data_IF_794579354756
#
_entry.id   IF_794579354756
#
_cell.length_a   1.000
_cell.length_b   1.000
_cell.length_c   1.000
_cell.angle_alpha   90.00
_cell.angle_beta   90.00
_cell.angle_gamma   90.00
#
_symmetry.space_group_name_H-M   'P 1'
#
loop_
_entity.id
_entity.type
_entity.pdbx_description
1 polymer ?
#
# COMPACT_ATOMS: atom_id res chain seq x y z
N UNK A 1 -14.08 33.99 18.18
CA UNK A 1 -13.65 35.50 17.68
C UNK A 1 -12.70 34.62 16.19
N UNK A 2 -11.45 33.65 16.83
CA UNK A 2 -10.69 33.77 15.56
C UNK A 2 -11.65 32.80 14.34
N UNK A 3 -12.32 31.74 14.52
CA UNK A 3 -13.40 31.25 13.55
C UNK A 3 -13.95 32.47 12.60
N UNK A 4 -14.54 33.35 13.36
CA UNK A 4 -15.25 34.98 12.80
C UNK A 4 -14.29 35.45 11.98
N UNK A 5 -13.16 35.75 12.60
CA UNK A 5 -12.08 36.61 11.78
C UNK A 5 -11.55 35.71 10.48
N UNK A 6 -11.47 34.16 10.37
CA UNK A 6 -10.99 33.76 9.78
C UNK A 6 -12.27 33.53 8.26
N UNK A 7 -13.46 33.17 8.90
CA UNK A 7 -14.66 33.00 7.68
C UNK A 7 -14.77 34.04 7.35
N UNK A 8 -15.02 35.64 8.17
CA UNK A 8 -15.76 36.48 7.65
C UNK A 8 -14.90 37.77 6.91
N UNK A 9 -13.36 37.60 7.07
CA UNK A 9 -12.66 38.75 6.32
C UNK A 9 -11.83 37.98 5.30
N UNK A 10 -12.36 38.24 4.00
CA UNK A 10 -11.54 37.64 2.70
C UNK A 10 -10.00 38.34 3.01
N UNK A 11 -9.21 37.20 3.17
CA UNK A 11 -7.20 37.04 2.73
C UNK A 11 -7.07 38.07 1.30
N UNK A 12 -8.10 38.64 1.02
CA UNK A 12 -7.83 40.08 -0.41
C UNK A 12 -8.11 41.55 0.04
N UNK A 13 -8.21 41.08 1.43
CA UNK A 13 -8.51 42.50 2.16
C UNK A 13 -6.95 42.38 2.96
N UNK A 14 -6.24 41.45 3.62
CA UNK A 14 -5.06 41.89 4.24
C UNK A 14 -3.83 42.00 3.23
N UNK A 15 -4.04 41.57 2.06
CA UNK A 15 -2.37 41.82 0.85
C UNK A 15 -2.62 42.81 0.23
N UNK A 16 -3.95 43.92 0.81
CA UNK A 16 -3.85 45.06 0.28
C UNK A 16 -3.01 45.94 0.88
N UNK A 17 -2.56 45.47 2.35
CA UNK A 17 -1.94 45.89 3.30
C UNK A 17 -0.47 45.37 3.64
N UNK A 18 0.42 45.85 3.13
CA UNK A 18 1.74 45.58 3.57
C UNK A 18 2.53 44.24 3.19
N UNK A 19 3.08 44.33 1.88
CA UNK A 19 4.36 43.24 1.22
C UNK A 19 5.53 43.10 2.91
N UNK A 20 5.02 42.28 4.03
CA UNK A 20 5.75 42.03 4.81
C UNK A 20 5.47 40.65 5.19
N UNK A 21 6.87 39.80 5.05
CA UNK A 21 7.43 38.59 4.89
C UNK A 21 6.79 38.16 6.44
N UNK A 22 5.70 38.04 6.64
CA UNK A 22 4.84 37.31 7.85
C UNK A 22 3.83 36.21 7.51
N UNK A 23 3.31 35.85 7.91
CA UNK A 23 2.24 35.03 8.21
C UNK A 23 0.96 35.88 8.37
N UNK A 24 0.04 35.11 7.11
CA UNK A 24 -1.19 36.29 7.14
C UNK A 24 -1.80 35.88 8.52
N UNK A 25 -2.87 37.02 8.90
CA UNK A 25 -3.48 37.08 10.14
C UNK A 25 -4.35 35.77 10.42
N UNK A 26 -4.85 35.86 8.89
CA UNK A 26 -6.14 34.78 8.58
C UNK A 26 -5.24 33.51 8.92
N UNK A 27 -4.68 33.55 8.53
CA UNK A 27 -3.59 31.83 8.82
C UNK A 27 -3.02 31.68 10.15
N UNK A 28 -2.52 32.85 10.64
CA UNK A 28 -2.68 32.92 12.36
C UNK A 28 -4.05 32.38 13.12
N UNK A 29 -5.05 32.60 12.43
CA UNK A 29 -6.29 32.94 12.94
C UNK A 29 -6.84 30.64 13.18
N UNK A 30 -6.46 30.61 11.62
CA UNK A 30 -6.52 28.85 11.42
C UNK A 30 -5.57 28.29 12.36
N UNK A 31 -4.58 28.58 12.22
CA UNK A 31 -3.19 27.69 13.24
C UNK A 31 -3.84 27.97 14.78
N UNK A 32 -4.22 29.14 15.20
CA UNK A 32 -4.92 28.98 16.43
C UNK A 32 -5.92 28.23 16.42
N UNK A 33 -7.18 28.35 15.79
CA UNK A 33 -8.59 27.35 15.93
C UNK A 33 -8.23 26.28 15.58
N UNK A 34 -7.07 25.87 14.81
CA UNK A 34 -6.58 24.19 14.35
C UNK A 34 -6.57 23.69 16.28
N UNK A 35 -5.10 24.91 16.85
CA UNK A 35 -4.67 24.31 18.33
C UNK A 35 -5.88 24.30 19.30
N UNK A 36 -6.83 25.07 19.15
CA UNK A 36 -7.73 25.14 19.99
C UNK A 36 -8.69 23.79 19.75
N UNK A 37 -9.29 23.40 18.61
CA UNK A 37 -10.41 22.19 18.36
C UNK A 37 -9.23 20.81 19.20
N UNK A 38 -8.03 20.76 18.45
CA UNK A 38 -7.01 19.65 18.85
C UNK A 38 -7.11 19.43 20.81
N UNK A 39 -6.93 20.84 21.57
CA UNK A 39 -6.88 21.09 22.91
C UNK A 39 -8.59 20.34 23.44
N UNK A 40 -9.43 21.08 22.63
CA UNK A 40 -10.62 20.49 23.23
C UNK A 40 -11.02 19.09 23.00
N UNK A 41 -10.63 18.48 21.55
CA UNK A 41 -10.68 17.20 21.51
C UNK A 41 -9.81 16.48 22.50
N UNK A 42 -8.69 16.96 23.42
CA UNK A 42 -7.51 15.98 23.77
C UNK A 42 -8.24 16.68 25.72
N UNK A 43 -8.31 17.08 25.84
CA UNK A 43 -8.13 17.74 27.68
C UNK A 43 -9.47 18.26 27.72
N UNK A 44 -10.34 18.13 26.55
CA UNK A 44 -11.70 18.72 27.55
C UNK A 44 -12.81 17.65 26.51
N UNK A 45 -12.75 16.76 26.52
CA UNK A 45 -13.81 15.80 25.41
C UNK A 45 -15.30 15.59 26.15
N UNK A 46 -15.33 15.76 27.13
CA UNK A 46 -16.93 15.69 27.98
C UNK A 46 -17.64 17.23 27.82
N UNK A 47 -16.79 18.33 27.55
CA UNK A 47 -17.00 19.55 27.28
C UNK A 47 -17.35 19.90 25.99
N UNK A 48 -17.34 19.43 25.01
CA UNK A 48 -16.91 19.41 23.10
C UNK A 48 -18.49 19.96 23.11
N UNK A 49 -19.37 18.98 23.36
CA UNK A 49 -20.99 19.98 23.09
C UNK A 49 -20.91 21.50 23.72
N UNK A 50 -20.55 21.37 24.86
CA UNK A 50 -20.41 23.00 25.33
C UNK A 50 -19.87 23.83 24.57
N UNK A 51 -18.66 23.46 23.98
CA UNK A 51 -17.76 24.24 23.20
C UNK A 51 -18.51 24.60 21.44
N UNK A 52 -18.66 23.38 21.55
CA UNK A 52 -19.38 23.24 19.87
C UNK A 52 -21.06 24.84 19.48
N UNK A 53 -21.56 24.19 21.44
CA UNK A 53 -22.55 25.11 21.20
C UNK A 53 -22.38 26.82 21.12
N UNK A 54 -21.13 26.92 22.03
CA UNK A 54 -20.47 28.70 21.98
C UNK A 54 -19.87 29.46 20.62
N UNK A 55 -19.45 27.97 19.47
CA UNK A 55 -19.42 28.68 18.46
C UNK A 55 -20.67 28.68 17.31
N UNK A 56 -21.67 28.46 18.12
CA UNK A 56 -23.21 28.63 16.93
C UNK A 56 -23.74 30.09 17.50
N UNK A 57 -23.26 31.02 16.88
CA UNK A 57 -24.17 32.72 17.18
C UNK A 57 -25.35 33.07 16.99
N UNK A 58 -26.31 31.62 16.64
CA UNK A 58 -27.46 31.72 16.46
C UNK A 58 -27.88 31.82 17.80
N UNK A 59 -28.60 32.89 18.20
CA UNK A 59 -29.50 33.34 19.28
C UNK A 59 -31.14 32.44 19.23
N UNK A 60 -31.09 30.96 19.05
CA UNK A 60 -32.33 30.42 18.62
C UNK A 60 -32.48 30.33 20.28
N UNK A 61 -32.53 31.15 21.65
CA UNK A 61 -33.00 30.95 22.62
C UNK A 61 -34.54 29.49 22.90
N UNK A 62 -35.11 28.73 21.58
CA UNK A 62 -35.72 28.10 21.36
C UNK A 62 -35.72 26.99 21.00
N UNK A 63 -34.76 26.25 20.28
CA UNK A 63 -34.47 25.49 19.85
C UNK A 63 -33.70 24.18 20.72
N UNK A 64 -34.12 24.13 22.12
CA UNK A 64 -34.25 22.80 22.67
C UNK A 64 -34.23 21.62 22.22
N UNK A 65 -33.58 21.05 20.93
CA UNK A 65 -34.17 20.47 20.89
C UNK A 65 -32.71 19.74 20.75
N UNK A 66 -32.56 18.26 20.99
CA UNK A 66 -31.46 17.70 21.71
C UNK A 66 -30.21 17.48 19.74
N UNK A 67 -29.81 18.69 19.54
CA UNK A 67 -28.97 19.01 18.31
C UNK A 67 -27.75 18.25 18.59
N UNK A 68 -27.70 16.73 18.33
CA UNK A 68 -27.26 15.95 18.38
C UNK A 68 -25.67 16.56 17.95
N UNK A 69 -24.50 16.23 18.99
CA UNK A 69 -22.86 16.89 18.64
C UNK A 69 -22.60 16.65 17.23
N UNK A 70 -22.82 15.63 16.49
CA UNK A 70 -22.82 15.35 14.83
C UNK A 70 -23.43 16.60 14.42
N UNK A 71 -24.57 17.13 14.33
CA UNK A 71 -25.27 17.95 13.31
C UNK A 71 -24.38 19.41 13.61
N UNK A 72 -24.30 19.58 14.66
CA UNK A 72 -23.23 21.03 15.14
C UNK A 72 -21.86 21.09 14.10
N UNK A 73 -20.94 19.30 14.47
CA UNK A 73 -20.05 19.46 14.28
C UNK A 73 -20.31 19.46 12.54
N UNK A 74 -21.33 18.97 11.74
CA UNK A 74 -21.15 18.89 10.24
C UNK A 74 -21.72 20.35 9.85
N UNK A 75 -22.49 21.08 10.52
CA UNK A 75 -22.42 22.73 10.59
C UNK A 75 -21.03 23.32 10.43
N UNK A 76 -19.68 22.89 11.18
CA UNK A 76 -18.69 23.87 11.12
C UNK A 76 -18.15 23.19 10.17
N UNK A 77 -18.01 21.88 9.71
CA UNK A 77 -16.99 21.75 8.65
C UNK A 77 -17.69 21.76 7.59
N UNK A 78 -18.99 22.04 7.07
CA UNK A 78 -19.40 22.71 5.88
C UNK A 78 -18.49 24.00 5.75
N UNK A 79 -18.33 24.68 6.49
CA UNK A 79 -17.72 26.53 6.62
C UNK A 79 -16.29 26.04 6.21
N UNK A 80 -15.90 25.17 6.59
CA UNK A 80 -13.60 24.49 6.58
C UNK A 80 -14.58 24.21 5.00
N UNK A 81 -15.57 22.96 4.88
CA UNK A 81 -15.15 22.56 3.58
C UNK A 81 -15.16 23.51 2.40
N UNK A 82 -16.09 24.82 2.58
CA UNK A 82 -16.49 25.54 2.15
C UNK A 82 -14.99 26.67 1.43
N UNK A 83 -14.15 27.05 2.60
CA UNK A 83 -13.30 27.59 2.36
C UNK A 83 -12.36 26.47 2.10
N UNK A 84 -12.17 25.40 2.20
CA UNK A 84 -10.88 24.55 1.16
C UNK A 84 -11.45 24.59 -0.33
N UNK A 85 -12.87 24.47 -0.86
CA UNK A 85 -13.18 24.51 -2.09
C UNK A 85 -12.60 25.74 -2.38
N UNK A 86 -12.94 27.04 -2.01
CA UNK A 86 -12.47 28.08 -2.54
C UNK A 86 -10.98 28.12 -2.87
N UNK A 87 -10.54 27.84 -2.01
CA UNK A 87 -8.76 27.46 -2.19
C UNK A 87 -8.35 26.99 -3.14
N UNK A 88 -9.46 25.62 -3.29
CA UNK A 88 -8.98 24.89 -4.72
C UNK A 88 -9.29 25.09 -5.77
N UNK A 89 -10.28 26.65 -5.79
CA UNK A 89 -10.80 26.84 -6.92
C UNK A 89 -9.81 28.29 -7.75
N UNK A 90 -9.23 28.91 -6.35
CA UNK A 90 -8.51 29.27 -6.93
C UNK A 90 -7.27 29.69 -8.22
N UNK A 91 -7.47 30.51 -8.77
CA UNK A 91 -5.90 30.37 -9.37
C UNK A 91 -4.61 29.67 -9.09
N UNK A 92 -3.85 28.82 -9.57
CA UNK A 92 -2.80 28.11 -8.91
C UNK A 92 -1.35 28.39 -8.54
N UNK A 93 -1.47 30.07 -8.85
CA UNK A 93 -0.52 30.96 -8.08
C UNK A 93 -0.83 31.03 -6.94
N UNK A 94 -2.11 31.54 -6.36
CA UNK A 94 -2.42 31.40 -4.87
C UNK A 94 -2.42 30.13 -4.04
N UNK A 95 -2.58 29.71 -4.79
CA UNK A 95 -2.62 28.27 -3.63
C UNK A 95 -1.61 28.23 -2.43
N UNK A 96 -2.55 28.28 -1.25
CA UNK A 96 -1.52 28.26 0.25
C UNK A 96 -1.59 26.60 0.62
N UNK A 97 -0.51 25.87 0.21
CA UNK A 97 -0.48 24.37 0.62
C UNK A 97 -0.38 24.66 2.14
N UNK A 98 -0.02 25.71 3.01
CA UNK A 98 0.17 25.47 4.39
C UNK A 98 -1.50 25.80 5.00
N UNK A 99 -2.24 26.75 4.27
CA UNK A 99 -3.42 26.87 4.85
C UNK A 99 -4.46 25.59 4.38
N UNK A 100 -3.89 24.56 3.27
CA UNK A 100 -5.17 23.70 2.68
C UNK A 100 -4.64 22.59 3.71
N UNK A 101 -3.22 22.33 4.45
CA UNK A 101 -3.12 21.68 5.29
C UNK A 101 -3.83 21.35 6.48
N UNK A 102 -3.86 22.98 7.04
CA UNK A 102 -4.53 23.23 8.33
C UNK A 102 -5.90 23.05 8.57
N UNK A 103 -6.93 23.23 6.96
CA UNK A 103 -8.55 23.34 6.86
C UNK A 103 -8.50 21.52 7.05
N UNK A 104 -7.59 20.76 6.15
CA UNK A 104 -7.50 19.51 6.18
C UNK A 104 -7.46 18.90 7.58
N UNK A 105 -6.49 18.95 8.43
CA UNK A 105 -6.47 19.15 9.94
C UNK A 105 -7.25 19.10 10.69
N UNK A 106 -8.03 20.54 10.75
CA UNK A 106 -9.39 21.10 11.07
C UNK A 106 -10.39 19.79 10.79
N UNK A 107 -10.54 19.89 9.80
CA UNK A 107 -12.02 19.01 9.27
C UNK A 107 -11.41 17.74 9.42
N UNK A 108 -10.15 17.08 10.01
CA UNK A 108 -10.21 15.60 10.35
C UNK A 108 -10.50 15.58 11.95
N UNK A 109 -10.26 16.44 12.60
CA UNK A 109 -10.21 16.67 14.44
C UNK A 109 -12.20 16.93 14.38
N UNK A 110 -12.69 17.77 13.39
CA UNK A 110 -14.21 17.91 13.65
C UNK A 110 -15.18 16.38 12.95
N UNK A 111 -14.58 15.63 12.30
CA UNK A 111 -14.88 14.59 11.70
C UNK A 111 -14.84 13.28 12.52
N UNK A 112 -14.10 13.06 13.69
CA UNK A 112 -14.20 12.55 14.66
C UNK A 112 -15.33 12.50 15.68
N UNK A 113 -16.13 13.31 15.64
CA UNK A 113 -16.82 13.71 15.89
C UNK A 113 -18.59 13.30 15.54
N UNK A 114 -18.31 13.28 14.62
CA UNK A 114 -19.52 12.63 13.71
C UNK A 114 -19.48 11.23 14.35
N UNK A 115 -21.11 10.62 14.35
CA UNK A 115 -21.57 9.07 14.71
C UNK A 115 -20.86 8.63 13.21
N UNK A 116 -20.60 7.20 12.77
CA UNK A 116 -20.01 6.89 11.70
C UNK A 116 -21.44 6.16 10.96
N UNK A 117 -22.69 6.36 11.86
CA UNK A 117 -23.93 5.55 11.43
C UNK A 117 -24.44 6.82 10.96
N UNK A 118 -24.22 8.20 11.29
CA UNK A 118 -25.25 9.43 10.87
C UNK A 118 -24.72 9.74 9.41
N UNK A 119 -26.08 10.31 8.90
CA UNK A 119 -26.21 10.97 7.33
C UNK A 119 -25.11 12.08 7.15
N UNK A 120 -24.67 13.11 8.42
CA UNK A 120 -23.37 13.94 8.22
C UNK A 120 -22.25 12.69 7.83
N UNK A 121 -21.78 11.71 8.42
CA UNK A 121 -20.67 11.32 8.30
C UNK A 121 -20.33 10.37 6.82
N UNK A 122 -21.60 10.45 5.98
CA UNK A 122 -21.80 9.94 4.79
C UNK A 122 -21.54 11.11 3.72
N UNK A 123 -22.10 12.02 4.42
CA UNK A 123 -21.85 13.45 3.78
C UNK A 123 -20.60 13.66 3.63
N UNK A 124 -19.76 13.38 4.69
CA UNK A 124 -18.32 14.30 4.96
C UNK A 124 -17.18 13.50 3.50
N UNK A 125 -17.53 12.17 4.03
CA UNK A 125 -16.69 10.80 3.22
C UNK A 125 -17.05 11.09 1.94
N UNK A 126 -18.64 11.61 1.12
CA UNK A 126 -18.67 11.46 0.11
C UNK A 126 -17.96 12.81 -0.71
N UNK A 127 -17.81 13.77 0.03
CA UNK A 127 -17.46 15.11 -0.01
C UNK A 127 -15.76 14.76 -0.41
N UNK A 128 -14.94 14.25 0.78
CA UNK A 128 -13.36 14.22 0.96
C UNK A 128 -13.47 13.07 -0.24
N UNK A 129 -14.15 12.32 -1.04
CA UNK A 129 -14.13 11.14 -2.20
C UNK A 129 -13.94 12.11 -3.43
N UNK A 130 -14.89 13.22 -3.23
CA UNK A 130 -15.02 14.01 -4.48
C UNK A 130 -13.46 14.61 -4.47
N UNK A 131 -13.25 15.47 -3.67
CA UNK A 131 -12.16 16.07 -3.46
C UNK A 131 -10.91 15.55 -4.13
N UNK A 132 -10.76 14.12 -3.65
CA UNK A 132 -9.20 13.16 -4.04
C UNK A 132 -9.82 13.27 -5.61
N UNK A 133 -11.31 13.20 -6.57
CA UNK A 133 -11.44 12.61 -7.74
C UNK A 133 -10.85 13.74 -7.96
N UNK A 134 -11.31 14.64 -8.38
CA UNK A 134 -11.61 15.61 -9.35
C UNK A 134 -10.13 17.14 -9.05
N UNK A 135 -9.40 16.78 -7.70
CA UNK A 135 -8.21 17.55 -7.14
C UNK A 135 -6.98 17.00 -7.87
N UNK A 136 -6.13 17.85 -8.50
CA UNK A 136 -4.78 17.18 -8.89
C UNK A 136 -3.71 18.20 -8.52
N UNK A 137 -3.97 19.30 -7.83
CA UNK A 137 -2.99 19.68 -6.76
C UNK A 137 -1.50 18.95 -6.54
N UNK A 138 -0.50 19.77 -6.95
CA UNK A 138 0.97 18.62 -6.90
C UNK A 138 1.57 18.60 -5.58
N UNK A 139 1.20 19.20 -4.59
CA UNK A 139 1.47 19.34 -3.22
C UNK A 139 1.65 17.73 -2.28
N UNK A 140 2.67 17.48 -2.12
CA UNK A 140 2.85 15.94 -1.46
C UNK A 140 2.63 15.88 -0.09
N UNK A 141 2.39 17.42 0.71
CA UNK A 141 1.83 17.22 2.00
C UNK A 141 0.26 17.40 2.51
N UNK A 142 -0.65 18.21 1.12
CA UNK A 142 -1.87 18.50 1.68
C UNK A 142 -2.08 17.01 0.77
N UNK A 143 -1.89 16.74 -0.54
CA UNK A 143 -1.75 15.35 -0.50
C UNK A 143 -2.02 14.10 0.23
N UNK A 144 -1.25 14.22 1.09
CA UNK A 144 -0.69 13.67 2.02
C UNK A 144 -2.08 13.62 3.27
N UNK A 145 -2.33 14.58 3.59
CA UNK A 145 -3.27 14.81 4.79
C UNK A 145 -4.48 14.50 4.00
N UNK A 146 -4.89 15.00 2.60
CA UNK A 146 -6.45 14.45 2.35
C UNK A 146 -6.65 13.20 2.14
N UNK A 147 -5.53 12.36 1.65
CA UNK A 147 -5.68 10.73 1.66
C UNK A 147 -5.74 10.73 2.91
N UNK A 148 -5.44 10.90 4.19
CA UNK A 148 -5.54 10.40 5.65
C UNK A 148 -6.63 10.67 5.94
N UNK A 149 -7.56 11.63 5.69
CA UNK A 149 -8.73 12.18 5.92
C UNK A 149 -9.80 11.16 5.32
N UNK A 150 -9.51 11.25 4.25
CA UNK A 150 -10.06 10.09 2.96
C UNK A 150 -10.45 9.00 3.79
N UNK A 151 -8.89 8.04 4.00
CA UNK A 151 -8.69 6.79 4.92
C UNK A 151 -9.37 6.33 6.23
N UNK A 152 -9.30 7.61 7.37
CA UNK A 152 -9.83 7.44 8.71
C UNK A 152 -11.18 7.65 8.52
N UNK A 153 -11.78 8.46 7.20
CA UNK A 153 -13.15 7.99 7.12
C UNK A 153 -14.10 6.80 6.59
N UNK A 154 -12.75 6.42 5.76
CA UNK A 154 -13.57 5.47 5.13
C UNK A 154 -13.01 3.97 5.91
N UNK A 155 -12.00 3.56 6.50
CA UNK A 155 -12.25 2.48 7.16
C UNK A 155 -13.51 2.31 8.27
N UNK A 156 -14.23 3.43 8.97
CA UNK A 156 -15.41 3.53 10.13
C UNK A 156 -16.47 3.46 9.04
N UNK A 157 -16.57 3.32 7.89
CA UNK A 157 -17.51 3.02 6.41
C UNK A 157 -17.63 1.49 6.25
N UNK A 158 -16.32 0.97 5.45
CA UNK A 158 -16.24 0.13 4.94
C UNK A 158 -15.29 -0.59 4.79
N UNK A 159 -14.36 -1.69 4.85
CA UNK A 159 -13.31 -1.69 3.90
C UNK A 159 -12.50 -1.36 3.33
N UNK A 160 -11.52 -0.94 3.23
CA UNK A 160 -10.43 0.14 2.45
C UNK A 160 -10.42 -0.56 0.94
N UNK A 161 -9.78 -2.15 1.12
CA UNK A 161 -9.68 -2.28 0.06
C UNK A 161 -10.24 -2.51 -1.63
N UNK A 162 -10.84 -2.23 -1.38
CA UNK A 162 -11.13 -1.47 -2.98
C UNK A 162 -10.35 -0.14 -3.16
N UNK A 163 -10.60 0.96 -2.09
CA UNK A 163 -10.31 1.97 -2.65
C UNK A 163 -8.43 1.57 -2.73
N UNK A 164 -8.24 0.73 -2.16
CA UNK A 164 -6.41 0.20 -2.10
C UNK A 164 -6.19 -0.14 -3.32
N UNK A 165 -7.32 -1.01 -4.15
CA UNK A 165 -7.02 -1.58 -5.40
C UNK A 165 -7.04 -0.24 -6.84
N UNK A 166 -7.85 0.52 -6.46
CA UNK A 166 -8.09 1.51 -7.00
C UNK A 166 -6.70 2.39 -7.42
N UNK A 167 -6.36 3.06 -5.84
CA UNK A 167 -5.53 4.18 -5.62
C UNK A 167 -3.81 3.29 -6.47
N UNK A 168 -4.17 1.61 -5.96
CA UNK A 168 -2.68 0.91 -7.00
C UNK A 168 -2.47 1.20 -8.01
N UNK A 169 -4.12 0.92 -9.17
CA UNK A 169 -3.77 1.09 -10.39
C UNK A 169 -4.25 2.53 -11.19
N UNK A 170 -3.96 3.34 -10.26
CA UNK A 170 -3.39 4.72 -10.49
C UNK A 170 -1.91 5.19 -10.34
N UNK A 171 -1.26 4.35 -9.12
CA UNK A 171 -0.03 4.59 -9.11
C UNK A 171 0.60 3.92 -10.31
N UNK A 172 -0.07 2.49 -10.51
CA UNK A 172 0.73 1.96 -11.79
C UNK A 172 0.98 2.61 -12.94
N UNK A 173 -0.75 3.32 -13.60
CA UNK A 173 -0.27 3.77 -14.81
C UNK A 173 0.27 5.69 -14.96
N UNK A 174 0.68 6.14 -13.56
CA UNK A 174 1.19 6.66 -13.47
C UNK A 174 2.87 6.74 -13.56
N UNK A 175 3.68 5.93 -12.80
CA UNK A 175 4.55 5.39 -12.71
C UNK A 175 5.47 4.77 -13.51
N UNK A 176 4.16 3.66 -14.45
CA UNK A 176 4.66 2.71 -15.55
C UNK A 176 4.83 1.17 -14.95
N UNK A 177 4.98 0.58 -15.86
CA UNK A 177 5.63 -0.63 -15.70
C UNK A 177 6.86 -0.78 -15.73
N UNK A 178 7.43 -1.96 -15.05
CA UNK A 178 8.72 -2.92 -14.98
C UNK A 178 9.34 -2.84 -16.60
N UNK A 179 8.37 -3.94 -16.87
CA UNK A 179 8.38 -4.03 -18.38
C UNK A 179 7.96 -3.17 -19.50
N UNK A 180 9.29 -2.38 -20.45
CA UNK A 180 9.22 -0.90 -21.11
C UNK A 180 8.32 -0.84 -22.04
N UNK A 181 7.87 -2.16 -22.92
CA UNK A 181 7.35 -2.82 -23.78
C UNK A 181 5.84 -2.89 -23.42
N UNK A 182 5.33 -2.75 -22.34
CA UNK A 182 4.30 -2.80 -21.56
C UNK A 182 3.35 -1.51 -21.57
N UNK A 183 2.57 -1.21 -22.37
CA UNK A 183 1.69 -0.18 -22.40
C UNK A 183 0.39 -0.09 -21.33
N UNK A 184 0.78 0.19 -20.00
CA UNK A 184 0.02 0.61 -18.53
C UNK A 184 -1.18 1.53 -19.57
N UNK A 185 -2.37 1.06 -19.08
CA UNK A 185 -3.50 2.30 -19.38
C UNK A 185 -3.71 2.58 -17.72
N UNK A 186 -3.50 4.51 -18.30
CA UNK A 186 -3.76 5.04 -17.07
C UNK A 186 -5.46 5.16 -17.13
N UNK A 187 -5.14 4.04 -15.40
CA UNK A 187 -7.07 4.68 -15.02
C UNK A 187 -7.16 6.18 -14.18
N UNK A 188 -7.90 6.85 -14.83
CA UNK A 188 -7.90 8.22 -13.88
C UNK A 188 -8.94 8.22 -12.54
N UNK A 189 -8.52 6.92 -11.57
CA UNK A 189 -9.91 6.50 -10.42
C UNK A 189 -9.87 8.02 -9.32
N UNK A 190 -8.63 8.77 -9.23
CA UNK A 190 -8.01 9.83 -8.56
C UNK A 190 -7.41 10.84 -9.02
N UNK A 191 -7.94 11.86 -9.27
CA UNK A 191 -6.74 12.85 -9.77
C UNK A 191 -5.93 13.65 -8.89
N UNK A 192 -5.91 13.12 -7.29
CA UNK A 192 -4.95 13.61 -6.63
C UNK A 192 -3.36 12.71 -6.77
N UNK A 193 -3.53 11.48 -7.80
CA UNK A 193 -2.78 10.77 -7.67
C UNK A 193 -1.78 11.53 -9.02
N UNK A 194 -1.19 12.21 -9.23
CA UNK A 194 -0.02 11.99 -10.60
C UNK A 194 1.61 11.77 -10.22
N UNK A 195 2.01 12.01 -11.42
CA UNK A 195 3.71 11.71 -11.13
C UNK A 195 4.98 12.21 -9.82
N UNK A 196 3.97 13.50 -9.44
CA UNK A 196 4.55 14.10 -8.02
C UNK A 196 4.41 13.27 -7.24
N UNK A 197 2.80 13.22 -6.74
CA UNK A 197 2.05 12.29 -5.22
C UNK A 197 2.14 11.00 -5.71
N UNK A 198 2.19 10.11 -6.71
CA UNK A 198 1.54 9.24 -6.93
C UNK A 198 2.93 7.97 -6.01
N UNK A 199 4.20 8.54 -5.98
CA UNK A 199 5.51 8.35 -5.21
C UNK A 199 6.25 9.61 -4.94
N UNK A 200 6.66 9.49 -3.33
CA UNK A 200 6.76 8.74 -2.88
C UNK A 200 5.58 8.58 -1.56
N UNK A 201 4.51 9.81 -1.90
CA UNK A 201 3.02 10.08 -1.21
C UNK A 201 2.32 9.18 -0.82
N UNK A 202 1.97 8.95 -1.64
CA UNK A 202 0.21 7.97 -1.91
C UNK A 202 0.73 6.33 -1.93
N UNK A 203 1.96 6.21 -2.17
CA UNK A 203 2.36 4.76 -2.54
C UNK A 203 2.81 4.26 -0.89
N UNK A 204 3.80 5.34 -0.12
CA UNK A 204 3.47 4.73 1.25
C UNK A 204 2.52 4.94 2.08
N UNK A 205 1.60 5.49 2.09
CA UNK A 205 0.19 5.84 2.42
C UNK A 205 -0.48 4.65 2.38
N UNK A 206 -0.50 4.05 0.77
CA UNK A 206 -1.63 2.75 0.56
C UNK A 206 -0.52 1.60 0.99
N UNK A 207 0.26 1.72 0.78
CA UNK A 207 1.17 0.43 1.69
C UNK A 207 0.60 0.36 3.06
N UNK A 208 1.17 1.45 3.98
CA UNK A 208 1.03 1.39 5.53
C UNK A 208 -0.64 0.99 5.38
N UNK A 209 -1.46 1.64 4.84
CA UNK A 209 -3.05 1.31 4.89
C UNK A 209 -3.38 -0.17 4.76
N UNK A 210 -2.87 -1.31 3.75
CA UNK A 210 -2.56 -2.42 3.68
C UNK A 210 -2.22 -3.38 4.47
N UNK A 211 -1.30 -2.82 5.21
CA UNK A 211 -0.91 -3.36 6.28
C UNK A 211 -1.96 -3.42 7.28
N UNK A 212 -2.47 -2.73 8.00
CA UNK A 212 -3.48 -2.72 8.63
C UNK A 212 -4.66 -3.52 8.71
N UNK A 213 -4.80 -3.25 7.15
CA UNK A 213 -5.73 -4.74 6.42
C UNK A 213 -5.73 -5.94 6.69
N UNK A 214 -4.17 -6.32 6.37
CA UNK A 214 -3.36 -7.34 7.01
C UNK A 214 -3.44 -8.14 7.81
N UNK A 215 -3.27 -7.07 9.33
CA UNK A 215 -3.18 -7.61 10.35
C UNK A 215 -4.80 -7.36 11.16
N UNK A 216 -5.87 -7.12 10.85
CA UNK A 216 -7.27 -6.78 11.04
C UNK A 216 -7.63 -8.72 10.26
N UNK A 217 -7.06 -9.03 9.28
CA UNK A 217 -7.29 -10.57 8.28
C UNK A 217 -6.55 -11.63 9.12
N UNK A 218 -5.73 -11.35 9.89
CA UNK A 218 -4.86 -12.18 10.57
C UNK A 218 -4.99 -12.48 12.08
N UNK A 219 -5.51 -11.49 12.65
CA UNK A 219 -6.45 -11.36 13.91
C UNK A 219 -7.33 -12.06 13.50
N UNK A 220 -8.24 -12.05 12.49
CA UNK A 220 -9.27 -12.78 11.82
C UNK A 220 -9.50 -14.54 12.01
N UNK A 221 -8.26 -14.46 11.17
CA UNK A 221 -7.59 -15.84 11.08
C UNK A 221 -7.34 -16.61 12.64
N UNK A 222 -6.65 -15.86 13.55
CA UNK A 222 -6.46 -16.36 14.94
C UNK A 222 -7.73 -16.72 15.66
N UNK A 223 -8.45 -15.55 15.82
CA UNK A 223 -9.81 -16.23 16.16
C UNK A 223 -10.34 -17.00 15.85
N UNK A 224 -10.78 -17.32 14.28
CA UNK A 224 -11.05 -18.78 13.75
C UNK A 224 -10.59 -20.08 14.08
N UNK A 225 -8.92 -19.87 14.49
CA UNK A 225 -7.82 -21.23 14.98
C UNK A 225 -8.20 -21.53 16.66
N UNK A 226 -8.88 -20.52 17.31
CA UNK A 226 -8.86 -20.48 18.67
C UNK A 226 -10.51 -21.03 18.84
N UNK A 227 -11.66 -20.95 18.27
CA UNK A 227 -12.97 -21.45 17.91
C UNK A 227 -12.86 -23.25 17.37
N UNK A 228 -12.73 -23.23 16.35
CA UNK A 228 -12.00 -24.62 15.86
C UNK A 228 -11.21 -25.24 16.83
N UNK A 229 -10.22 -24.76 17.61
CA UNK A 229 -10.07 -25.37 18.77
C UNK A 229 -10.76 -26.29 20.11
N UNK A 230 -11.86 -25.06 20.62
CA UNK A 230 -12.45 -25.66 21.34
C UNK A 230 -13.82 -26.32 20.94
N UNK A 231 -14.08 -26.12 19.34
CA UNK A 231 -15.17 -27.64 19.03
C UNK A 231 -15.20 -28.77 18.65
N UNK A 232 -13.48 -28.86 18.72
CA UNK A 232 -12.66 -30.53 18.69
C UNK A 232 -12.53 -31.39 20.09
N UNK A 233 -12.75 -30.07 20.97
CA UNK A 233 -13.02 -30.72 22.60
C UNK A 233 -14.29 -30.84 23.13
N UNK A 234 -15.54 -30.25 22.44
CA UNK A 234 -17.00 -30.54 22.34
C UNK A 234 -17.44 -31.63 21.69
N UNK A 235 -16.72 -32.76 21.26
CA UNK A 235 -18.04 -33.58 20.66
C UNK A 235 -19.27 -34.22 20.94
N UNK A 236 -20.14 -33.53 20.53
CA UNK A 236 -21.36 -34.01 20.42
C UNK A 236 -22.19 -33.86 18.88
N UNK A 237 -22.72 -34.91 18.75
CA UNK A 237 -22.98 -34.62 17.02
C UNK A 237 -24.27 -34.27 16.73
N UNK A 238 -24.62 -32.78 16.41
CA UNK A 238 -25.68 -32.46 15.87
C UNK A 238 -25.71 -31.93 14.72
N UNK A 239 -26.23 -32.50 13.74
CA UNK A 239 -26.60 -32.31 12.17
C UNK A 239 -26.94 -31.15 12.22
N UNK A 240 -26.53 -30.76 11.00
CA UNK A 240 -26.88 -30.01 9.23
C UNK A 240 -27.20 -28.56 9.99
N UNK A 241 -26.11 -27.78 11.41
CA UNK A 241 -26.34 -26.17 11.17
C UNK A 241 -25.59 -26.24 10.28
N UNK A 242 -25.65 -24.95 8.83
CA UNK A 242 -24.56 -24.19 8.68
C UNK A 242 -23.46 -23.49 9.15
N UNK A 243 -22.17 -24.02 9.36
CA UNK A 243 -20.70 -23.75 10.05
C UNK A 243 -21.11 -22.21 10.42
N UNK A 244 -21.21 -21.79 11.28
CA UNK A 244 -21.07 -20.41 11.49
C UNK A 244 -20.28 -19.33 11.36
N UNK A 245 -19.17 -19.99 11.36
CA UNK A 245 -17.86 -19.75 10.55
C UNK A 245 -17.84 -19.12 9.17
N UNK A 246 -18.68 -19.96 8.20
CA UNK A 246 -18.85 -19.47 6.87
C UNK A 246 -18.61 -18.35 6.27
N UNK A 247 -19.36 -16.96 7.38
CA UNK A 247 -19.19 -15.58 6.73
C UNK A 247 -17.89 -15.00 6.70
N UNK A 248 -17.47 -15.35 7.71
CA UNK A 248 -16.31 -14.63 8.19
C UNK A 248 -15.15 -14.98 7.28
N UNK A 249 -14.79 -16.73 6.99
CA UNK A 249 -14.34 -17.03 6.10
C UNK A 249 -13.90 -16.28 4.56
N UNK A 250 -15.34 -16.84 4.17
CA UNK A 250 -15.73 -15.76 2.94
C UNK A 250 -15.25 -14.40 2.90
N UNK A 251 -15.38 -13.66 3.90
CA UNK A 251 -14.99 -12.28 4.25
C UNK A 251 -13.60 -12.23 4.38
N UNK A 252 -13.07 -12.83 4.73
CA UNK A 252 -11.14 -12.64 5.05
C UNK A 252 -10.69 -13.21 3.45
N UNK A 253 -11.49 -14.18 2.96
CA UNK A 253 -10.77 -14.80 1.37
C UNK A 253 -11.24 -13.43 0.25
N UNK A 254 -12.70 -12.74 0.44
CA UNK A 254 -12.42 -11.48 -0.41
C UNK A 254 -11.54 -10.78 0.07
N UNK A 255 -11.39 -10.51 1.16
CA UNK A 255 -10.40 -9.31 1.22
C UNK A 255 -9.27 -9.82 1.05
N UNK A 256 -8.44 -10.69 1.11
CA UNK A 256 -6.97 -11.18 1.01
C UNK A 256 -7.19 -11.00 -0.83
N UNK A 257 -8.10 -11.58 -1.59
CA UNK A 257 -8.49 -11.56 -3.18
C UNK A 257 -8.39 -10.28 -3.43
N UNK A 258 -8.80 -9.14 -2.83
CA UNK A 258 -8.68 -8.08 -3.50
C UNK A 258 -7.24 -7.17 -3.24
N UNK A 259 -6.89 -7.63 -1.79
CA UNK A 259 -5.38 -7.16 -1.72
C UNK A 259 -4.00 -7.79 -2.67
N UNK A 260 -4.60 -8.86 -2.95
CA UNK A 260 -4.09 -9.79 -4.49
C UNK A 260 -3.93 -8.90 -5.32
N UNK A 261 -5.09 -8.32 -5.94
CA UNK A 261 -5.22 -7.61 -7.22
C UNK A 261 -4.42 -6.48 -7.02
N UNK A 262 -4.41 -5.20 -5.20
CA UNK A 262 -3.66 -4.74 -5.39
C UNK A 262 -2.11 -4.91 -5.10
N UNK A 263 -1.87 -5.62 -4.68
CA UNK A 263 -0.19 -5.61 -4.68
C UNK A 263 0.35 -6.15 -6.09
N UNK A 264 -0.54 -6.89 -6.75
CA UNK A 264 -0.52 -7.08 -8.46
C UNK A 264 -0.07 -5.68 -9.22
N UNK A 265 -0.59 -4.81 -9.15
CA UNK A 265 -0.79 -3.60 -9.45
C UNK A 265 1.19 -2.89 -9.21
N UNK A 266 1.07 -2.96 -7.58
CA UNK A 266 2.49 -2.53 -7.25
C UNK A 266 3.75 -3.35 -7.92
N UNK A 267 3.49 -4.67 -7.89
CA UNK A 267 4.82 -5.60 -8.28
C UNK A 267 5.13 -5.34 -9.53
N UNK A 268 4.13 -5.27 -10.58
CA UNK A 268 4.29 -4.50 -11.94
C UNK A 268 4.94 -3.30 -11.99
N UNK A 269 4.55 -2.05 -10.95
CA UNK A 269 5.13 -0.50 -11.03
C UNK A 269 6.48 -0.47 -11.02
N UNK A 270 7.15 0.27 -12.14
CA UNK A 270 8.42 0.86 -12.17
C UNK A 270 8.23 1.97 -10.52
N UNK A 271 8.38 1.40 -9.43
CA UNK A 271 8.42 2.33 -8.41
C UNK A 271 9.95 2.90 -8.20
N UNK A 272 10.15 4.17 -8.03
CA UNK A 272 10.96 4.96 -7.50
C UNK A 272 12.43 3.88 -6.25
N UNK A 273 13.55 3.65 -6.52
CA UNK A 273 14.52 3.48 -5.80
C UNK A 273 14.21 3.99 -4.16
N UNK A 274 13.99 3.29 -2.94
CA UNK A 274 13.80 3.33 -1.88
C UNK A 274 12.91 2.85 -0.61
N UNK A 275 12.39 3.65 -0.03
CA UNK A 275 11.18 3.30 1.39
C UNK A 275 10.09 2.37 0.51
N UNK A 276 9.38 3.25 -0.81
CA UNK A 276 8.89 2.34 -1.27
C UNK A 276 8.81 1.34 -1.55
N UNK A 277 9.75 0.84 -2.05
CA UNK A 277 10.38 -0.42 -2.72
C UNK A 277 10.80 -2.00 -1.03
N UNK A 278 10.99 -1.31 -0.05
CA UNK A 278 11.25 -1.76 0.89
C UNK A 278 10.22 -2.10 1.90
N UNK A 279 9.06 -1.77 1.75
CA UNK A 279 7.67 -1.89 2.66
C UNK A 279 7.07 -2.70 1.89
N UNK A 280 6.83 -2.52 0.37
CA UNK A 280 6.43 -3.22 -0.50
C UNK A 280 6.84 -4.99 -1.19
N UNK A 281 8.49 -4.96 -0.36
CA UNK A 281 8.63 -6.40 0.21
C UNK A 281 8.18 -6.70 1.51
N UNK A 282 8.35 -6.17 2.52
CA UNK A 282 7.81 -6.36 3.88
C UNK A 282 6.38 -7.00 3.84
N UNK A 283 5.46 -5.97 2.98
CA UNK A 283 4.14 -6.23 3.20
C UNK A 283 3.82 -7.51 2.02
N UNK A 284 4.48 -7.50 0.81
CA UNK A 284 4.17 -9.06 0.25
C UNK A 284 4.53 -10.03 0.73
N UNK A 285 6.11 -9.72 1.84
CA UNK A 285 6.11 -11.15 3.10
C UNK A 285 5.41 -11.11 3.80
N UNK A 286 4.69 -10.26 4.63
CA UNK A 286 3.24 -10.25 5.37
C UNK A 286 1.70 -11.16 4.62
N UNK A 287 1.51 -10.71 3.00
CA UNK A 287 0.90 -11.10 3.04
C UNK A 287 1.10 -12.93 2.66
N UNK A 288 2.03 -12.98 2.20
CA UNK A 288 2.37 -14.93 2.16
C UNK A 288 2.27 -15.20 4.02
N UNK A 289 2.96 -14.67 4.43
CA UNK A 289 2.38 -14.98 5.99
C UNK A 289 1.34 -15.12 6.24
N UNK A 290 0.12 -14.58 6.21
CA UNK A 290 -1.11 -14.81 6.19
C UNK A 290 -1.95 -15.30 5.19
N UNK A 291 -1.60 -15.67 4.25
CA UNK A 291 -2.13 -17.09 3.58
C UNK A 291 -1.66 -17.80 3.78
N UNK A 292 -0.56 -18.44 4.13
CA UNK A 292 0.45 -19.59 4.58
C UNK A 292 -0.83 -19.90 6.41
N UNK A 293 -0.85 -18.62 6.80
CA UNK A 293 -2.01 -18.76 8.21
C UNK A 293 -3.22 -19.74 7.82
N UNK A 294 -4.05 -18.71 7.07
CA UNK A 294 -5.22 -19.33 6.76
C UNK A 294 -5.30 -20.88 5.53
N UNK A 295 -4.07 -21.24 5.21
CA UNK A 295 -3.69 -22.32 4.38
C UNK A 295 -3.76 -23.58 5.83
N UNK A 296 -2.83 -23.20 6.71
CA UNK A 296 -2.73 -24.05 8.07
C UNK A 296 -3.92 -23.68 9.12
N UNK A 297 -4.84 -22.64 8.74
CA UNK A 297 -6.30 -23.01 9.64
C UNK A 297 -7.63 -24.10 8.49
N UNK A 298 -6.91 -24.18 7.49
CA UNK A 298 -7.72 -24.80 6.50
C UNK A 298 -7.37 -26.44 6.69
N UNK A 299 -5.81 -26.95 6.80
CA UNK A 299 -5.36 -28.02 7.51
C UNK A 299 -5.94 -28.39 8.63
N UNK A 300 -6.46 -27.48 9.13
CA UNK A 300 -6.90 -28.14 10.66
C UNK A 300 -8.68 -28.21 10.33
N UNK A 301 -9.14 -27.34 9.65
CA UNK A 301 -11.07 -27.75 9.66
C UNK A 301 -11.06 -28.74 8.58
N UNK A 302 -9.73 -29.40 7.76
CA UNK A 302 -10.11 -30.29 6.44
C UNK A 302 -10.07 -31.81 7.47
N UNK A 303 -9.69 -31.80 8.55
CA UNK A 303 -9.78 -32.99 9.19
C UNK A 303 -11.24 -33.62 9.54
N UNK A 304 -11.98 -32.54 9.82
CA UNK A 304 -13.61 -32.65 9.83
C UNK A 304 -14.73 -32.43 9.05
N UNK A 305 -14.29 -33.16 8.07
CA UNK A 305 -15.50 -33.72 6.72
C UNK A 305 -15.97 -32.61 5.46
N UNK A 306 -15.30 -31.88 5.77
CA UNK A 306 -15.77 -30.11 4.80
C UNK A 306 -14.72 -30.21 3.93
N UNK A 307 -14.98 -30.17 2.51
CA UNK A 307 -14.14 -29.90 1.67
C UNK A 307 -13.59 -28.51 1.71
N UNK A 308 -12.53 -28.08 0.52
CA UNK A 308 -12.51 -26.87 0.29
C UNK A 308 -13.05 -25.76 -0.70
N UNK A 309 -13.34 -24.97 0.04
CA UNK A 309 -14.57 -23.97 -0.49
C UNK A 309 -13.71 -23.50 -2.02
N UNK A 310 -14.70 -23.53 -3.00
CA UNK A 310 -14.18 -22.84 -4.36
C UNK A 310 -14.14 -21.99 -4.38
N UNK A 311 -14.02 -20.28 -3.19
CA UNK A 311 -13.88 -19.62 -2.96
C UNK A 311 -11.83 -19.69 -2.51
N UNK A 312 -12.27 -20.38 -2.05
CA UNK A 312 -10.39 -20.52 -1.02
C UNK A 312 -9.32 -21.27 -2.25
N UNK A 313 -10.10 -22.20 -3.69
CA UNK A 313 -9.37 -22.47 -4.36
C UNK A 313 -8.97 -21.35 -5.26
N UNK A 314 -9.66 -21.08 -5.72
CA UNK A 314 -9.95 -19.43 -6.27
C UNK A 314 -8.98 -18.78 -5.74
N UNK A 315 -8.60 -18.03 -4.99
CA UNK A 315 -7.64 -17.66 -4.13
C UNK A 315 -6.31 -17.94 -4.20
N UNK A 316 -6.35 -19.13 -3.90
CA UNK A 316 -4.84 -19.91 -4.60
C UNK A 316 -4.29 -20.00 -5.94
N UNK A 317 -5.28 -20.35 -6.69
CA UNK A 317 -5.05 -19.79 -7.80
C UNK A 317 -4.76 -18.45 -8.03
N UNK A 318 -5.32 -17.59 -7.94
CA UNK A 318 -4.92 -15.94 -7.88
C UNK A 318 -3.28 -15.51 -7.25
N UNK A 319 -3.23 -16.18 -6.16
CA UNK A 319 -1.71 -15.78 -5.69
C UNK A 319 -0.97 -16.61 -6.36
N UNK A 320 -0.95 -18.17 -7.21
CA UNK A 320 0.13 -18.36 -7.73
C UNK A 320 -0.16 -18.10 -9.40
N UNK A 321 -1.21 -17.67 -9.83
CA UNK A 321 -0.91 -16.77 -11.50
C UNK A 321 -0.69 -15.39 -11.59
N UNK A 322 -1.31 -14.93 -10.18
CA UNK A 322 -0.83 -13.28 -10.50
C UNK A 322 -0.01 -12.89 -9.72
N UNK A 323 0.50 -12.80 -8.76
CA UNK A 323 1.31 -12.63 -7.79
C UNK A 323 2.98 -13.72 -7.66
N UNK A 324 2.62 -14.76 -7.29
CA UNK A 324 4.08 -15.44 -7.35
C UNK A 324 4.84 -15.02 -8.65
N UNK A 325 4.61 -15.18 -9.46
CA UNK A 325 5.29 -14.81 -11.09
C UNK A 325 6.01 -13.29 -10.72
N UNK A 326 5.15 -12.49 -10.69
CA UNK A 326 5.31 -11.04 -10.75
C UNK A 326 6.32 -10.80 -9.83
N UNK A 327 6.71 -11.60 -8.13
CA UNK A 327 7.38 -10.92 -7.40
C UNK A 327 8.81 -11.33 -7.35
N UNK A 328 8.80 -12.74 -8.16
CA UNK A 328 9.97 -13.00 -9.16
C UNK A 328 10.41 -11.79 -10.06
N UNK A 329 9.79 -11.71 -10.73
CA UNK A 329 10.31 -10.49 -12.21
C UNK A 329 10.82 -9.25 -11.03
N UNK A 330 9.76 -8.70 -10.35
CA UNK A 330 10.22 -7.57 -9.34
C UNK A 330 11.30 -7.52 -8.58
N UNK A 331 11.83 -8.98 -8.16
CA UNK A 331 13.07 -8.81 -7.58
C UNK A 331 14.00 -9.38 -8.60
N UNK A 332 13.99 -9.16 -9.80
CA UNK A 332 14.77 -9.42 -10.45
C UNK A 332 15.41 -7.69 -10.92
N UNK A 333 13.87 -7.09 -11.29
CA UNK A 333 14.26 -5.64 -11.66
C UNK A 333 14.89 -4.81 -10.46
N UNK A 334 14.46 -4.81 -9.35
CA UNK A 334 15.30 -4.50 -8.08
C UNK A 334 16.88 -4.30 -7.99
N UNK A 335 17.21 -5.38 -8.46
CA UNK A 335 18.54 -5.73 -8.44
C UNK A 335 18.88 -5.62 -9.37
N UNK A 336 17.92 -5.17 -10.57
CA UNK A 336 18.94 -5.06 -12.20
C UNK A 336 19.47 -3.53 -12.17
N UNK A 337 18.01 -3.39 -11.50
CA UNK A 337 18.18 -1.31 -11.17
C UNK A 337 19.12 -0.78 -10.65
N UNK A 338 19.72 -1.40 -9.33
CA UNK A 338 20.59 -1.22 -8.59
C UNK A 338 21.83 -1.52 -8.76
N UNK A 339 22.41 -2.67 -9.44
CA UNK A 339 23.48 -3.39 -10.48
C UNK A 339 23.72 -1.85 -11.50
N UNK A 340 22.99 -1.72 -12.08
CA UNK A 340 23.43 -0.52 -12.96
C UNK A 340 23.47 1.21 -12.41
N UNK A 341 22.85 1.64 -11.01
CA UNK A 341 23.24 2.56 -10.52
C UNK A 341 24.32 2.51 -9.54
N UNK A 342 25.35 1.59 -9.38
CA UNK A 342 26.84 1.40 -8.94
C UNK A 342 27.30 1.80 -10.06
N UNK A 343 27.33 1.35 -11.63
CA UNK A 343 28.36 1.23 -12.70
C UNK A 343 27.73 2.91 -13.51
N UNK A 344 27.21 3.90 -12.81
CA UNK A 344 27.26 5.07 -13.58
C UNK A 344 27.70 6.29 -12.53
N UNK A 345 28.32 5.51 -11.23
CA UNK A 345 29.29 7.08 -10.63
C UNK A 345 31.04 6.08 -10.84
N UNK A 346 31.32 5.60 -12.16
CA UNK A 346 32.48 5.45 -12.18
C UNK A 346 33.47 6.42 -12.45
N UNK A 347 32.99 7.10 -12.78
CA UNK A 347 34.57 8.25 -13.89
C UNK A 347 33.73 9.47 -12.69
N UNK A 348 34.96 9.41 -11.05
CA UNK A 348 35.63 9.84 -11.23
C UNK A 348 36.19 9.88 -9.42
N UNK A 349 37.62 10.06 -10.01
CA UNK A 349 38.35 9.50 -8.78
C UNK A 349 38.15 10.16 -7.29
N UNK A 350 37.74 9.11 -6.07
CA UNK A 350 37.99 9.86 -4.85
C UNK A 350 36.22 8.94 -3.81
N UNK A 351 36.21 7.62 -3.99
CA UNK A 351 34.99 7.11 -3.31
C UNK A 351 34.66 5.84 -2.62
N UNK A 352 36.17 5.49 -2.10
CA UNK A 352 36.05 4.02 -0.83
C UNK A 352 34.84 4.28 -0.32
N UNK A 353 34.40 5.62 0.75
CA UNK A 353 33.40 5.47 1.68
C UNK A 353 31.87 5.82 0.84
N UNK A 354 32.02 6.02 -0.23
CA UNK A 354 30.57 6.30 -0.74
C UNK A 354 30.34 5.20 -1.70
N UNK A 355 31.48 4.06 -1.61
CA UNK A 355 31.19 2.82 -2.40
C UNK A 355 30.47 1.94 -0.98
N UNK A 356 31.17 1.91 -0.27
CA UNK A 356 30.92 1.71 1.14
C UNK A 356 29.28 1.66 1.44
N UNK A 357 28.61 3.25 1.63
CA UNK A 357 27.82 4.25 1.91
C UNK A 357 26.93 3.19 0.65
N UNK A 358 26.95 3.07 -0.20
CA UNK A 358 26.06 2.05 -1.52
C UNK A 358 25.79 1.28 -1.17
N UNK A 359 27.04 0.46 -1.05
CA UNK A 359 27.06 -1.33 -0.10
C UNK A 359 26.30 -1.40 0.76
N UNK A 360 26.10 -0.81 1.86
CA UNK A 360 25.57 -0.94 3.07
C UNK A 360 23.70 -0.32 3.12
N UNK A 361 23.82 0.80 1.85
CA UNK A 361 22.34 1.20 1.67
C UNK A 361 21.93 -0.42 0.69
N UNK A 362 22.80 -0.66 -0.27
CA UNK A 362 22.04 -2.14 -1.17
C UNK A 362 21.75 -3.03 -0.01
N UNK A 363 22.69 -3.42 1.00
CA UNK A 363 21.99 -4.70 1.69
C UNK A 363 21.33 -4.38 3.28
N UNK A 364 20.77 -2.98 3.57
CA UNK A 364 20.04 -2.56 3.81
C UNK A 364 18.22 -3.12 3.44
N UNK A 365 18.77 -2.33 1.84
CA UNK A 365 16.99 -2.43 0.68
C UNK A 365 16.76 -3.77 0.40
N UNK A 366 18.16 -4.85 0.05
CA UNK A 366 17.65 -6.15 -0.23
C UNK A 366 17.80 -7.15 0.90
N UNK A 367 17.59 -7.02 2.24
CA UNK A 367 17.22 -7.71 3.14
C UNK A 367 16.01 -8.34 3.67
N UNK A 368 14.98 -7.65 2.85
CA UNK A 368 13.72 -7.66 3.04
C UNK A 368 13.17 -9.60 1.52
N UNK A 369 14.43 -9.72 0.84
CA UNK A 369 14.13 -10.44 -0.45
C UNK A 369 14.63 -11.90 -0.20
N UNK A 370 15.40 -12.34 0.62
CA UNK A 370 15.30 -13.39 1.25
C UNK A 370 14.42 -13.73 2.50
N UNK A 371 13.37 -13.16 2.95
CA UNK A 371 12.47 -13.00 3.70
C UNK A 371 11.23 -13.24 2.81
N UNK A 372 11.35 -12.81 2.16
CA UNK A 372 9.70 -12.90 1.00
C UNK A 372 10.34 -13.82 -0.06
N UNK A 373 11.10 -14.58 -0.19
CA UNK A 373 11.27 -15.94 -0.87
C UNK A 373 11.22 -16.74 0.33
N UNK A 374 11.58 -16.80 1.33
CA UNK A 374 11.63 -18.07 2.73
C UNK A 374 9.74 -17.98 2.68
N UNK A 375 8.81 -16.88 2.46
CA UNK A 375 7.52 -16.83 3.11
C UNK A 375 6.76 -17.20 1.66
N UNK A 376 7.73 -17.42 0.80
CA UNK A 376 6.45 -17.73 -0.60
C UNK A 376 6.88 -19.21 -0.65
N UNK A 377 8.21 -20.19 -0.27
CA UNK A 377 8.60 -21.20 0.07
C UNK A 377 7.71 -21.71 1.30
N UNK A 378 7.41 -21.22 2.26
CA UNK A 378 6.63 -21.45 3.43
C UNK A 378 5.15 -22.38 2.23
N UNK A 379 4.59 -20.75 1.84
CA UNK A 379 3.29 -20.83 1.57
C UNK A 379 3.11 -22.34 0.61
N UNK A 380 3.84 -22.10 -0.28
CA UNK A 380 4.07 -23.48 -1.33
C UNK A 380 4.36 -24.77 -0.44
N UNK A 381 4.65 -24.59 0.78
CA UNK A 381 5.24 -25.85 1.35
C UNK A 381 4.23 -26.29 1.87
N UNK A 382 3.18 -25.57 2.37
CA UNK A 382 1.44 -25.57 2.98
C UNK A 382 0.66 -25.98 2.55
N UNK A 383 0.66 -25.66 1.53
CA UNK A 383 -0.34 -25.78 0.18
C UNK A 383 -0.23 -27.46 -0.63
N UNK A 384 1.04 -27.98 -0.73
CA UNK A 384 1.55 -29.29 -0.65
C UNK A 384 0.79 -29.99 0.37
N UNK A 385 1.01 -29.51 1.63
CA UNK A 385 0.17 -30.55 3.31
C UNK A 385 -1.52 -30.61 2.68
N UNK A 386 -2.03 -29.46 2.16
CA UNK A 386 -2.90 -28.72 2.26
C UNK A 386 -3.99 -29.67 0.98
N UNK A 387 -3.14 -29.93 -0.42
CA UNK A 387 -3.63 -30.51 -1.60
C UNK A 387 -3.33 -32.16 -1.09
N UNK A 388 -2.33 -32.48 -0.82
CA UNK A 388 -2.59 -34.03 -0.44
C UNK A 388 -3.30 -34.60 1.07
N UNK A 389 -3.82 -33.57 1.84
CA UNK A 389 -5.17 -34.27 2.49
C UNK A 389 -6.23 -33.69 2.00
N UNK A 390 -6.70 -32.76 1.15
CA UNK A 390 -8.04 -32.42 0.92
C UNK A 390 -8.48 -33.28 -0.62
N UNK A 391 -7.23 -34.09 -1.19
CA UNK A 391 -7.36 -34.59 -2.48
C UNK A 391 -7.57 -33.55 -3.48
N UNK A 392 -7.60 -32.19 -3.23
CA UNK A 392 -7.76 -30.96 -4.28
C UNK A 392 -6.42 -31.11 -4.63
N UNK A 393 -6.33 -30.48 -6.10
CA UNK A 393 -4.49 -30.37 -6.46
C UNK A 393 -4.71 -28.95 -6.83
N UNK A 394 -4.47 -28.24 -5.40
CA UNK A 394 -4.31 -26.57 -5.78
C UNK A 394 -2.87 -25.90 -6.42
N UNK A 395 -1.96 -27.06 -6.01
CA UNK A 395 -0.14 -26.76 -6.81
C UNK A 395 -0.62 -26.58 -8.19
N UNK A 396 -1.63 -26.85 -9.18
CA UNK A 396 -1.53 -27.18 -10.67
C UNK A 396 -1.58 -25.50 -11.32
N UNK A 397 -1.75 -24.79 -10.20
CA UNK A 397 -1.90 -23.58 -10.40
C UNK A 397 -0.37 -22.54 -10.09
N UNK A 398 0.26 -23.08 -9.21
CA UNK A 398 1.53 -22.64 -8.50
C UNK A 398 3.13 -23.86 -9.67
N UNK A 399 3.72 -22.81 -10.03
CA UNK A 399 4.65 -23.24 -10.30
C UNK A 399 6.23 -23.54 -9.73
N UNK A 400 6.09 -24.52 -8.89
CA UNK A 400 7.62 -24.76 -7.60
C UNK A 400 8.46 -23.56 -8.04
N UNK A 401 9.08 -23.33 -7.15
CA UNK A 401 9.57 -21.60 -6.89
C UNK A 401 11.21 -22.38 -7.53
N UNK A 402 11.48 -22.12 -8.77
CA UNK A 402 12.86 -22.58 -9.63
C UNK A 402 13.91 -21.09 -9.05
N UNK A 403 13.53 -20.81 -8.16
CA UNK A 403 14.20 -19.39 -7.35
C UNK A 403 15.85 -19.58 -7.03
N UNK A 404 16.26 -21.09 -6.75
CA UNK A 404 17.31 -21.64 -6.01
C UNK A 404 17.46 -22.28 -7.77
N UNK A 405 17.58 -22.30 -8.83
CA UNK A 405 17.39 -23.15 -10.59
C UNK A 405 19.04 -21.84 -10.09
N UNK A 406 20.15 -22.42 -11.38
CA UNK A 406 20.88 -21.84 -11.85
C UNK A 406 20.80 -20.69 -12.73
N UNK A 407 20.32 -19.69 -12.33
CA UNK A 407 20.34 -18.67 -13.01
C UNK A 407 21.53 -18.00 -13.79
N UNK A 408 21.74 -18.30 -14.66
CA UNK A 408 23.32 -18.13 -16.04
C UNK A 408 22.30 -16.84 -16.46
N UNK A 409 23.51 -15.56 -15.72
CA UNK A 409 22.92 -14.42 -16.10
C UNK A 409 23.73 -14.66 -17.55
N UNK A 410 22.40 -14.34 -18.80
CA UNK A 410 22.85 -14.53 -20.22
C UNK A 410 23.90 -13.29 -20.73
N UNK A 411 23.73 -11.80 -19.99
CA UNK A 411 24.18 -10.53 -19.86
C UNK A 411 25.74 -11.12 -19.81
N UNK A 412 26.10 -11.96 -19.03
CA UNK A 412 27.36 -11.82 -18.80
C UNK A 412 27.98 -13.20 -19.66
N UNK A 413 27.01 -14.16 -19.97
CA UNK A 413 27.47 -15.06 -21.17
C UNK A 413 27.81 -14.19 -22.57
N UNK A 414 27.16 -13.61 -22.48
CA UNK A 414 27.11 -12.81 -23.75
C UNK A 414 28.19 -11.80 -23.41
N UNK A 415 29.00 -11.32 -22.56
CA UNK A 415 29.80 -10.69 -22.75
C UNK A 415 31.32 -11.53 -22.72
N UNK A 416 31.16 -12.38 -21.76
CA UNK A 416 32.17 -13.27 -22.03
C UNK A 416 32.22 -14.24 -23.62
N UNK A 417 31.07 -14.29 -24.44
CA UNK A 417 31.48 -14.99 -25.79
C UNK A 417 31.72 -13.66 -26.84
N UNK A 418 31.68 -12.56 -26.13
CA UNK A 418 31.61 -11.28 -27.18
C UNK A 418 33.16 -10.54 -26.90
N UNK A 419 33.81 -11.36 -25.43
CA UNK A 419 35.14 -10.71 -25.16
C UNK A 419 35.95 -12.09 -25.64
N UNK A 420 35.68 -13.05 -26.27
CA UNK A 420 35.86 -13.92 -26.99
C UNK A 420 36.21 -13.98 -28.10
N UNK A 421 34.85 -13.47 -28.85
CA UNK A 421 35.33 -13.33 -30.26
C UNK A 421 35.87 -11.85 -30.64
N UNK A 422 36.59 -10.71 -29.62
CA UNK A 422 37.09 -9.90 -30.04
C UNK A 422 38.48 -9.82 -30.24
N UNK A 423 39.13 -11.29 -29.78
CA UNK A 423 40.52 -12.15 -30.16
C UNK A 423 41.21 -12.76 -30.61
N UNK A 424 40.84 -12.39 -32.03
CA UNK A 424 41.07 -13.21 -33.17
C UNK A 424 41.68 -12.24 -34.40
N UNK A 425 42.89 -11.86 -34.79
CA UNK A 425 43.37 -11.40 -36.31
C UNK A 425 43.37 -12.69 -36.92
N UNK A 426 42.45 -12.94 -38.41
CA UNK A 426 42.67 -13.12 -39.55
C UNK A 426 43.97 -12.84 -39.65
N UNK A 427 45.16 -13.55 -40.35
CA UNK A 427 44.85 -15.16 -41.15
C UNK A 427 46.28 -15.55 -41.52
N UNK A 428 46.50 -17.09 -41.95
CA UNK A 428 47.27 -17.32 -43.18
C UNK A 428 47.76 -18.26 -42.70
N UNK A 429 48.03 -19.42 -42.74
CA UNK A 429 48.58 -20.38 -43.76
C UNK A 429 48.41 -22.40 -43.50
N UNK A 430 48.00 -22.94 -44.38
CA UNK A 430 47.87 -23.94 -44.62
C UNK A 430 49.19 -25.32 -43.61
N UNK A 431 48.82 -26.11 -43.35
CA UNK A 431 49.52 -27.42 -43.38
C UNK A 431 48.91 -28.43 -42.56
N UNK A 432 48.54 -29.73 -43.14
CA UNK A 432 48.10 -30.90 -42.96
C UNK A 432 48.93 -31.57 -41.41
N UNK A 433 48.19 -31.75 -40.53
CA UNK A 433 48.01 -33.09 -39.38
C UNK A 433 47.36 -33.63 -38.43
N UNK A 434 47.29 -34.13 -38.91
CA UNK A 434 46.37 -35.68 -37.81
C UNK A 434 46.47 -35.26 -36.31
N UNK A 435 45.20 -35.70 -35.65
CA UNK A 435 44.92 -36.33 -34.58
C UNK A 435 44.07 -36.76 -33.16
N UNK A 436 43.67 -37.31 -33.46
CA UNK A 436 42.97 -38.14 -31.91
C UNK A 436 42.02 -36.77 -30.65
N UNK A 437 40.64 -37.41 -31.27
CA UNK A 437 39.36 -37.37 -30.10
C UNK A 437 40.47 -37.98 -28.55
N UNK A 438 40.20 -37.33 -27.27
CA UNK A 438 40.06 -37.72 -26.00
C UNK A 438 39.22 -36.92 -25.35
N UNK A 439 38.18 -37.98 -24.75
CA UNK A 439 36.92 -37.53 -23.99
C UNK A 439 38.06 -37.05 -22.34
N UNK A 440 37.15 -36.22 -21.67
CA UNK A 440 38.16 -35.86 -20.37
C UNK A 440 37.57 -36.75 -19.00
N UNK A 441 38.75 -37.12 -18.50
CA UNK A 441 38.82 -38.23 -17.51
C UNK A 441 37.04 -38.50 -16.29
N UNK A 442 36.55 -39.28 -16.45
CA UNK A 442 36.02 -39.57 -14.95
C UNK A 442 36.62 -39.43 -13.49
N UNK A 443 36.75 -38.53 -12.94
CA UNK A 443 37.11 -38.37 -11.49
C UNK A 443 36.73 -39.80 -10.53
N UNK A 444 37.25 -40.65 -9.98
CA UNK A 444 37.05 -41.72 -9.15
C UNK A 444 36.61 -40.65 -7.48
N UNK A 445 35.81 -41.32 -6.93
CA UNK A 445 35.22 -41.71 -5.34
C UNK A 445 36.38 -42.07 -4.65
N UNK A 446 36.56 -41.12 -3.67
CA UNK A 446 37.84 -41.23 -2.24
C UNK A 446 36.89 -41.70 -1.62
N UNK A 447 37.37 -43.34 -1.19
CA UNK A 447 36.83 -43.61 0.61
C UNK A 447 37.81 -43.10 1.72
N UNK A 448 38.01 -42.89 2.64
CA UNK A 448 38.67 -43.29 3.46
C UNK A 448 38.05 -42.40 4.59
#
# INVERSE_FOLDING_TARGET
VLLWRYTSIPTSVEDLGKKEKGKSISLLCLEGLQKVLGAVSLFYQPKTHHFLRALDVTDNEGEEAEDSISHRAAFQIRQFQRSLLNLLSSQEEDFNSKEALLLVTVLSNLSKLLEPSSPQFVQMLSWTSKICKENNQEDPSFCKGLMNLLFSLHVLYKSPVTLLRDLSQDIHGHLGDIDEDVEVEKTDHFAMVNLRTAAPTVCLLVLSQAEKVLEEVDWLITKLKGQVSQEIVSEEPSSQATRPHHPIEKAIIMQLGTLLTFFHELVQTALPSGSCVDILLKDLCKMYTILTALVRYYLQVCQSAGGIPKNMEKLVKLSGSHLTPLCYSFISYIQNKKSQSLKCTGEKKGKAAAVATAMARVLRETKPIPNLIFAIEQYEKFLIHLSKKSKVNLMQHMKLSTSRDFKIKGNILDMVLRDEEADEPEEGTASEHEGQNKEPAKKKRKKE
#
